data_IF_285688859754
#
_entry.id   IF_285688859754
#
_cell.length_a   1.000
_cell.length_b   1.000
_cell.length_c   1.000
_cell.angle_alpha   90.00
_cell.angle_beta   90.00
_cell.angle_gamma   90.00
#
_symmetry.space_group_name_H-M   'P 1'
#
loop_
_entity.id
_entity.type
_entity.pdbx_description
1 polymer ?
#
# COMPACT_ATOMS: atom_id res chain seq x y z
N UNK A 1 -32.70 -27.97 19.94
CA UNK A 1 -33.08 -28.22 18.68
C UNK A 1 -32.49 -29.31 18.56
N UNK A 2 -33.25 -30.38 17.32
CA UNK A 2 -32.48 -31.09 16.89
C UNK A 2 -31.79 -30.83 15.53
N UNK A 3 -30.53 -30.57 15.57
CA UNK A 3 -30.11 -30.18 13.93
C UNK A 3 -30.19 -32.00 13.50
N UNK A 4 -31.12 -32.28 12.48
CA UNK A 4 -30.81 -33.30 11.78
C UNK A 4 -29.81 -32.85 10.65
N UNK A 5 -28.53 -33.37 11.17
CA UNK A 5 -27.06 -33.48 10.25
C UNK A 5 -27.36 -34.58 9.51
N UNK A 6 -28.17 -34.59 8.20
CA UNK A 6 -28.30 -35.50 6.89
C UNK A 6 -27.40 -35.54 5.82
N UNK A 7 -26.42 -35.98 6.84
CA UNK A 7 -25.24 -36.29 5.72
C UNK A 7 -25.06 -37.95 6.06
N UNK A 8 -26.13 -38.60 5.27
CA UNK A 8 -25.95 -39.63 5.30
C UNK A 8 -24.82 -40.44 4.39
N UNK A 9 -24.03 -39.73 4.01
CA UNK A 9 -22.66 -40.70 3.21
C UNK A 9 -21.39 -40.86 3.96
N UNK A 10 -21.41 -40.91 5.35
CA UNK A 10 -20.58 -41.15 6.10
C UNK A 10 -20.36 -41.45 7.37
N UNK A 11 -20.72 -42.27 8.40
CA UNK A 11 -20.88 -42.54 9.69
C UNK A 11 -19.29 -41.85 10.56
N UNK A 12 -18.51 -41.39 10.17
CA UNK A 12 -17.42 -41.26 10.79
C UNK A 12 -17.69 -39.66 10.94
N UNK A 13 -18.14 -38.91 10.45
CA UNK A 13 -18.69 -37.46 10.46
C UNK A 13 -19.73 -37.35 11.30
N UNK A 14 -20.39 -38.24 11.37
CA UNK A 14 -21.54 -38.32 12.27
C UNK A 14 -21.03 -38.15 13.60
N UNK A 15 -20.22 -39.58 13.76
CA UNK A 15 -19.41 -39.56 15.27
C UNK A 15 -18.52 -38.62 15.50
N UNK A 16 -17.50 -38.14 14.82
CA UNK A 16 -17.01 -36.89 15.06
C UNK A 16 -17.49 -35.97 15.30
N UNK A 17 -18.69 -35.33 15.02
CA UNK A 17 -19.56 -34.20 15.18
C UNK A 17 -20.12 -34.51 16.74
N UNK A 18 -20.47 -35.89 16.85
CA UNK A 18 -21.09 -35.96 18.08
C UNK A 18 -20.01 -35.84 19.52
N UNK A 19 -18.41 -36.50 18.80
CA UNK A 19 -17.79 -36.68 19.73
C UNK A 19 -17.80 -35.25 20.35
N UNK A 20 -17.43 -34.20 19.17
CA UNK A 20 -16.81 -32.69 19.46
C UNK A 20 -18.29 -31.89 20.15
N UNK A 21 -19.58 -32.18 20.17
CA UNK A 21 -20.56 -31.65 21.01
C UNK A 21 -20.63 -32.18 22.19
N UNK A 22 -20.14 -33.30 22.62
CA UNK A 22 -20.25 -34.04 23.86
C UNK A 22 -19.26 -33.29 24.38
N UNK A 23 -18.14 -33.61 24.11
CA UNK A 23 -16.84 -33.40 24.84
C UNK A 23 -16.57 -31.55 24.88
N UNK A 24 -16.88 -30.76 23.89
CA UNK A 24 -17.56 -29.35 23.87
C UNK A 24 -18.24 -28.82 25.21
N UNK A 25 -19.20 -29.38 25.26
CA UNK A 25 -20.29 -28.77 26.48
C UNK A 25 -19.76 -29.82 27.64
N UNK A 26 -19.05 -30.77 28.18
CA UNK A 26 -19.35 -31.10 28.89
C UNK A 26 -17.31 -31.74 29.36
N UNK A 27 -17.04 -31.77 29.01
CA UNK A 27 -15.24 -32.01 29.23
C UNK A 27 -14.90 -30.79 30.06
N UNK A 28 -14.02 -31.11 30.82
CA UNK A 28 -12.76 -29.80 31.26
C UNK A 28 -12.25 -29.25 30.25
N UNK A 29 -10.99 -27.94 30.13
CA UNK A 29 -10.89 -27.61 29.11
C UNK A 29 -9.66 -28.25 28.16
N UNK A 30 -8.62 -29.13 28.92
CA UNK A 30 -7.72 -30.08 28.15
C UNK A 30 -8.68 -31.33 26.75
N UNK A 31 -9.78 -31.38 27.50
CA UNK A 31 -10.63 -32.09 26.54
C UNK A 31 -11.66 -31.05 25.42
N UNK A 32 -11.89 -30.00 25.75
CA UNK A 32 -12.19 -29.23 25.01
C UNK A 32 -11.20 -28.75 23.75
N UNK A 33 -10.15 -28.63 23.98
CA UNK A 33 -9.15 -28.25 23.18
C UNK A 33 -8.95 -29.91 22.30
N UNK A 34 -8.81 -30.66 22.57
CA UNK A 34 -8.70 -31.66 21.64
C UNK A 34 -9.76 -32.35 20.99
N UNK A 35 -11.02 -31.76 21.31
CA UNK A 35 -12.13 -31.76 20.60
C UNK A 35 -12.37 -31.09 19.31
N UNK A 36 -11.76 -29.72 19.81
CA UNK A 36 -11.60 -28.91 18.57
C UNK A 36 -10.52 -28.96 17.75
N UNK A 37 -9.57 -29.52 17.73
CA UNK A 37 -8.04 -30.17 17.39
C UNK A 37 -8.88 -30.58 16.24
N UNK A 38 -9.27 -31.87 16.54
CA UNK A 38 -9.61 -33.45 15.95
C UNK A 38 -10.89 -32.84 14.89
N UNK A 39 -11.79 -31.91 15.39
CA UNK A 39 -12.75 -31.87 14.60
C UNK A 39 -11.86 -30.75 13.47
N UNK A 40 -11.04 -29.67 13.53
CA UNK A 40 -10.12 -28.80 12.48
C UNK A 40 -9.31 -30.59 11.90
N UNK A 41 -8.75 -30.79 12.43
CA UNK A 41 -7.59 -31.47 11.75
C UNK A 41 -8.65 -32.72 10.55
N UNK A 42 -9.29 -32.90 10.93
CA UNK A 42 -10.49 -34.40 10.50
C UNK A 42 -10.71 -33.61 9.07
N UNK A 43 -11.39 -32.06 9.01
CA UNK A 43 -12.56 -31.96 8.09
C UNK A 43 -11.19 -30.61 7.45
N UNK A 44 -10.11 -30.63 7.66
CA UNK A 44 -9.10 -29.13 7.14
C UNK A 44 -9.11 -29.54 6.29
N UNK A 45 -9.27 -30.10 5.20
CA UNK A 45 -9.40 -30.21 3.82
C UNK A 45 -10.71 -30.33 2.62
N UNK A 46 -11.97 -30.49 3.75
CA UNK A 46 -13.03 -30.35 3.43
C UNK A 46 -13.71 -28.61 3.56
N UNK A 47 -14.24 -28.14 2.02
CA UNK A 47 -14.90 -26.94 2.12
C UNK A 47 -16.18 -27.42 2.85
N UNK A 48 -17.13 -27.84 4.15
CA UNK A 48 -18.19 -28.50 4.67
C UNK A 48 -18.67 -27.22 5.40
N UNK A 49 -19.25 -26.07 4.73
CA UNK A 49 -20.10 -25.44 5.13
C UNK A 49 -20.92 -25.68 6.91
N UNK A 50 -21.67 -26.71 6.94
CA UNK A 50 -22.45 -27.37 8.04
C UNK A 50 -21.50 -27.37 9.03
N UNK A 51 -20.63 -28.31 8.97
CA UNK A 51 -19.06 -28.28 9.71
C UNK A 51 -18.53 -26.80 10.47
N UNK A 52 -18.31 -25.78 9.42
CA UNK A 52 -17.77 -24.74 9.94
C UNK A 52 -19.40 -23.57 10.51
N UNK A 53 -20.47 -23.52 10.33
CA UNK A 53 -21.20 -23.71 11.48
C UNK A 53 -21.21 -24.38 12.65
N UNK A 54 -21.48 -25.56 12.72
CA UNK A 54 -21.79 -26.11 13.40
C UNK A 54 -20.45 -25.40 14.68
N UNK A 55 -19.06 -25.19 14.11
CA UNK A 55 -17.84 -24.98 15.35
C UNK A 55 -18.28 -23.74 15.69
N UNK A 56 -18.94 -22.53 14.92
CA UNK A 56 -18.86 -21.54 15.26
C UNK A 56 -19.80 -21.31 16.21
N UNK A 57 -20.91 -22.19 16.32
CA UNK A 57 -22.41 -22.09 16.76
C UNK A 57 -22.18 -23.10 18.56
N UNK A 58 -21.32 -24.16 18.27
CA UNK A 58 -21.29 -24.93 19.53
C UNK A 58 -19.78 -25.01 19.99
N UNK A 59 -19.26 -23.50 19.64
CA UNK A 59 -17.92 -23.22 20.25
C UNK A 59 -17.77 -23.62 21.65
N UNK A 60 -16.68 -23.79 22.14
CA UNK A 60 -16.86 -24.41 24.00
C UNK A 60 -16.68 -23.20 24.58
N UNK A 61 -17.39 -23.14 25.27
CA UNK A 61 -17.70 -21.74 26.40
C UNK A 61 -16.30 -21.57 27.14
N UNK A 62 -16.29 -22.41 27.49
CA UNK A 62 -14.46 -22.86 28.26
C UNK A 62 -13.42 -22.07 27.88
N UNK A 63 -13.48 -23.00 26.78
CA UNK A 63 -12.11 -22.46 25.58
C UNK A 63 -12.58 -21.14 25.22
N UNK A 64 -13.79 -20.16 24.51
CA UNK A 64 -13.92 -19.32 24.25
C UNK A 64 -13.37 -18.29 25.44
N UNK A 65 -13.71 -18.64 26.74
CA UNK A 65 -13.55 -17.72 28.32
C UNK A 65 -11.67 -17.69 28.19
N UNK A 66 -11.19 -18.71 27.74
CA UNK A 66 -9.41 -19.07 28.15
C UNK A 66 -9.30 -18.05 27.11
N UNK A 67 -9.54 -18.02 25.39
CA UNK A 67 -9.14 -17.16 24.50
C UNK A 67 -9.49 -15.69 24.61
N UNK A 68 -10.26 -15.27 25.72
CA UNK A 68 -10.87 -14.01 26.06
C UNK A 68 -9.86 -13.75 27.06
N UNK A 69 -8.94 -14.15 27.92
CA UNK A 69 -8.12 -13.79 28.77
C UNK A 69 -6.54 -14.18 28.40
N UNK A 70 -6.28 -14.99 27.23
CA UNK A 70 -5.03 -14.92 26.63
C UNK A 70 -4.93 -13.35 25.81
N UNK A 71 -6.29 -13.06 25.25
CA UNK A 71 -6.26 -11.80 24.53
C UNK A 71 -5.81 -10.84 25.59
N UNK A 72 -6.46 -10.81 26.88
CA UNK A 72 -6.31 -10.05 28.18
C UNK A 72 -4.41 -9.71 28.68
N UNK A 73 -3.84 -10.85 28.06
CA UNK A 73 -2.53 -10.76 28.75
C UNK A 73 -2.51 -11.84 29.70
N UNK A 74 -3.32 -12.37 30.19
CA UNK A 74 -3.17 -13.12 31.54
C UNK A 74 -2.40 -14.35 31.43
N UNK A 75 -1.43 -14.48 32.52
CA UNK A 75 -0.05 -15.64 32.11
C UNK A 75 -0.66 -16.56 32.65
N UNK A 76 -1.69 -16.77 33.71
CA UNK A 76 -1.66 -18.11 34.49
C UNK A 76 -2.26 -18.76 34.07
N UNK A 77 -2.32 -19.16 32.68
CA UNK A 77 -2.90 -20.80 32.28
C UNK A 77 -2.09 -21.50 31.66
N UNK A 78 -2.37 -22.51 32.16
CA UNK A 78 -1.02 -23.88 31.54
C UNK A 78 -0.95 -24.02 30.28
N UNK A 79 0.05 -23.60 30.12
CA UNK A 79 0.36 -24.77 28.36
C UNK A 79 -0.12 -23.46 27.44
N UNK A 80 0.34 -22.13 28.08
CA UNK A 80 0.18 -20.81 27.19
C UNK A 80 0.37 -21.08 25.89
N UNK A 81 1.21 -21.96 25.14
CA UNK A 81 1.26 -21.76 23.76
C UNK A 81 0.49 -22.78 22.86
N UNK A 82 0.31 -24.08 23.76
CA UNK A 82 -0.69 -24.53 22.74
C UNK A 82 -2.28 -23.92 22.96
N UNK A 83 -2.18 -23.09 23.76
CA UNK A 83 -3.62 -22.16 23.57
C UNK A 83 -3.87 -21.48 22.30
N UNK A 84 -2.29 -20.58 22.23
CA UNK A 84 -1.98 -19.66 20.83
C UNK A 84 -2.15 -20.25 20.12
N UNK A 85 -1.78 -21.66 19.38
CA UNK A 85 -1.65 -22.60 18.00
C UNK A 85 -2.76 -22.68 17.87
N UNK A 86 -3.91 -23.27 19.15
CA UNK A 86 -5.07 -24.01 18.52
C UNK A 86 -5.94 -22.36 18.55
N UNK A 87 -5.62 -21.08 19.02
CA UNK A 87 -6.31 -20.28 18.60
C UNK A 87 -6.23 -19.82 17.02
N UNK A 88 -4.90 -19.82 16.81
CA UNK A 88 -4.67 -19.38 14.94
C UNK A 88 -5.43 -20.83 14.24
N UNK A 89 -5.09 -21.88 14.79
CA UNK A 89 -5.80 -22.66 14.43
C UNK A 89 -7.37 -22.92 13.68
N UNK A 90 -7.90 -22.12 14.79
CA UNK A 90 -9.82 -21.95 14.82
C UNK A 90 -9.42 -20.72 13.77
N UNK A 91 -8.72 -19.44 14.27
CA UNK A 91 -9.26 -18.93 13.24
C UNK A 91 -8.59 -18.97 11.54
N UNK A 92 -8.05 -19.98 11.55
CA UNK A 92 -7.58 -20.20 9.90
C UNK A 92 -8.44 -21.30 9.40
N UNK A 93 -9.09 -22.17 10.31
CA UNK A 93 -10.12 -22.92 10.27
C UNK A 93 -12.17 -22.27 10.16
N UNK A 94 -12.04 -21.49 10.43
CA UNK A 94 -13.22 -20.47 10.47
C UNK A 94 -13.13 -19.91 8.83
N UNK A 95 -12.34 -18.81 8.97
CA UNK A 95 -12.00 -17.97 7.38
C UNK A 95 -11.22 -18.68 6.30
N UNK A 96 -11.09 -19.96 6.28
CA UNK A 96 -10.77 -20.90 5.10
C UNK A 96 -12.08 -21.09 4.21
N UNK A 97 -13.51 -20.89 4.93
CA UNK A 97 -14.35 -20.90 3.63
C UNK A 97 -15.48 -19.33 3.27
N UNK A 98 -15.67 -19.10 2.61
CA UNK A 98 -15.56 -17.55 2.10
C UNK A 98 -17.33 -17.35 2.53
N UNK A 99 -18.62 -18.54 2.86
CA UNK A 99 -19.48 -18.51 3.20
C UNK A 99 -19.39 -18.14 4.67
N UNK A 100 -18.51 -17.54 5.55
CA UNK A 100 -18.18 -17.80 6.57
C UNK A 100 -17.68 -15.94 7.21
N UNK A 101 -17.87 -15.44 6.64
CA UNK A 101 -16.92 -13.98 6.16
C UNK A 101 -18.43 -12.71 7.37
N UNK A 102 -20.16 -13.94 6.64
CA UNK A 102 -20.81 -12.61 6.78
C UNK A 102 -21.57 -12.96 8.15
N UNK A 103 -20.60 -14.21 8.85
CA UNK A 103 -21.89 -15.11 9.89
C UNK A 103 -21.25 -14.10 11.26
N UNK A 104 -22.86 -13.72 11.58
CA UNK A 104 -22.38 -12.71 12.95
C UNK A 104 -21.52 -13.55 13.97
N UNK A 105 -21.57 -14.46 14.46
CA UNK A 105 -20.56 -14.76 15.64
C UNK A 105 -19.42 -15.36 15.14
N UNK A 106 -19.19 -15.46 13.35
CA UNK A 106 -17.83 -15.75 13.44
C UNK A 106 -16.76 -14.09 13.52
N UNK A 107 -17.70 -13.62 13.61
CA UNK A 107 -17.30 -12.07 14.27
C UNK A 107 -16.47 -11.86 15.39
N UNK A 108 -17.10 -12.25 16.43
CA UNK A 108 -16.42 -12.20 17.97
C UNK A 108 -14.95 -12.89 17.75
N UNK A 109 -14.59 -14.14 17.00
CA UNK A 109 -13.10 -14.60 16.09
C UNK A 109 -12.29 -13.93 15.90
N UNK A 110 -12.90 -12.66 14.57
CA UNK A 110 -12.10 -11.49 14.30
C UNK A 110 -11.79 -10.45 15.33
N UNK A 111 -12.83 -10.21 16.23
CA UNK A 111 -12.37 -9.47 17.14
C UNK A 111 -11.15 -9.57 18.07
N UNK A 112 -11.33 -10.89 18.58
CA UNK A 112 -10.51 -11.59 19.70
C UNK A 112 -9.07 -11.77 18.85
N UNK A 113 -8.86 -12.38 17.52
CA UNK A 113 -7.56 -12.11 16.50
C UNK A 113 -7.06 -10.95 16.45
N UNK A 114 -7.90 -9.95 16.48
CA UNK A 114 -7.70 -8.21 16.45
C UNK A 114 -6.87 -8.39 17.88
N UNK A 115 -7.59 -8.45 19.10
CA UNK A 115 -6.82 -8.79 20.08
C UNK A 115 -5.45 -8.82 20.59
N UNK A 116 -6.20 -10.34 20.25
CA UNK A 116 -4.56 -11.15 20.65
C UNK A 116 -3.17 -10.78 19.63
N UNK A 117 -3.82 -10.28 18.64
CA UNK A 117 -2.06 -9.63 17.86
C UNK A 117 -1.75 -8.08 18.37
N UNK A 118 -2.71 -7.98 18.91
CA UNK A 118 -2.36 -6.65 19.45
C UNK A 118 -1.04 -6.56 20.85
N UNK A 119 -1.81 -7.97 21.59
CA UNK A 119 -1.16 -8.01 23.12
C UNK A 119 0.02 -9.20 22.84
N UNK A 120 0.46 -9.57 21.91
CA UNK A 120 0.88 -10.84 21.56
C UNK A 120 2.49 -10.23 20.92
N UNK A 121 3.41 -10.66 21.79
CA UNK A 121 4.77 -10.04 21.35
C UNK A 121 5.45 -10.99 19.90
N UNK A 122 5.75 -12.31 19.85
CA UNK A 122 6.03 -13.16 19.40
C UNK A 122 5.26 -14.48 19.47
N UNK A 123 4.80 -15.48 17.96
CA UNK A 123 3.73 -16.15 18.38
C UNK A 123 4.41 -17.36 17.22
N UNK A 124 4.76 -18.41 17.52
CA UNK A 124 5.59 -19.60 16.46
C UNK A 124 4.23 -20.29 15.80
N UNK A 125 3.74 -19.91 14.15
CA UNK A 125 3.05 -20.52 13.53
C UNK A 125 3.40 -21.67 13.14
N UNK A 126 2.90 -23.29 12.61
CA UNK A 126 3.35 -24.10 12.00
C UNK A 126 2.69 -23.69 10.87
N UNK A 127 1.58 -23.45 10.05
CA UNK A 127 1.34 -22.90 8.78
C UNK A 127 1.02 -21.46 8.42
N UNK A 128 1.87 -20.61 8.96
CA UNK A 128 1.81 -19.06 8.45
C UNK A 128 0.91 -18.82 7.12
N UNK A 129 1.17 -19.80 6.03
CA UNK A 129 1.01 -19.49 4.20
C UNK A 129 -0.78 -19.43 4.45
N UNK A 130 -1.38 -20.44 5.25
CA UNK A 130 -2.52 -20.91 5.90
C UNK A 130 -3.15 -19.70 6.57
N UNK A 131 -2.61 -19.40 7.62
CA UNK A 131 -3.11 -18.45 8.14
C UNK A 131 -3.31 -16.93 7.15
N UNK A 132 -2.51 -16.56 6.44
CA UNK A 132 -2.84 -15.34 5.86
C UNK A 132 -3.67 -15.40 4.37
N UNK A 133 -3.85 -16.69 4.05
CA UNK A 133 -5.38 -17.08 2.96
C UNK A 133 -6.41 -17.02 3.60
N UNK A 134 -6.62 -17.38 5.17
CA UNK A 134 -7.71 -17.02 5.55
C UNK A 134 -7.70 -15.67 6.60
N UNK A 135 -6.79 -14.64 6.37
CA UNK A 135 -6.80 -13.17 7.06
C UNK A 135 -7.60 -12.76 5.00
N UNK A 136 -6.98 -13.40 3.91
CA UNK A 136 -7.50 -12.78 2.69
C UNK A 136 -8.99 -13.16 2.40
N UNK A 137 -9.38 -14.31 2.61
CA UNK A 137 -10.74 -14.59 2.83
C UNK A 137 -11.73 -13.44 3.68
N UNK A 138 -11.42 -13.89 5.32
CA UNK A 138 -11.99 -12.74 5.71
C UNK A 138 -11.99 -11.29 5.73
N UNK A 139 -10.89 -10.52 5.45
CA UNK A 139 -11.34 -9.44 4.30
C UNK A 139 -11.66 -9.23 3.44
N UNK A 140 -12.37 -10.57 2.36
CA UNK A 140 -13.30 -10.19 1.16
C UNK A 140 -14.24 -9.58 1.29
N UNK A 141 -14.99 -9.62 2.51
CA UNK A 141 -15.75 -8.83 3.56
C UNK A 141 -15.60 -7.32 3.64
N UNK A 142 -16.35 -6.58 2.88
CA UNK A 142 -15.93 -4.64 3.40
C UNK A 142 -15.74 -4.78 4.71
N UNK A 143 -17.08 -4.97 6.10
CA UNK A 143 -16.99 -4.78 7.39
C UNK A 143 -15.79 -5.40 8.14
N UNK A 144 -15.66 -6.56 7.78
CA UNK A 144 -13.63 -7.12 8.47
C UNK A 144 -12.87 -6.43 7.89
N UNK A 145 -13.10 -5.96 6.69
CA UNK A 145 -11.48 -5.26 6.16
C UNK A 145 -11.73 -4.02 6.84
N UNK A 146 -12.65 -3.35 7.03
CA UNK A 146 -12.63 -2.05 8.26
C UNK A 146 -12.46 -2.56 9.04
N UNK A 147 -13.16 -3.28 9.67
CA UNK A 147 -12.18 -3.61 11.48
C UNK A 147 -10.81 -3.90 11.09
N UNK A 148 -10.33 -4.40 10.44
CA UNK A 148 -9.35 -4.56 10.22
C UNK A 148 -8.23 -3.78 10.28
N UNK A 149 -8.71 -2.63 9.25
CA UNK A 149 -8.12 -0.84 8.92
C UNK A 149 -7.75 -0.20 10.35
N UNK A 150 -9.12 -0.15 11.00
CA UNK A 150 -9.69 0.32 12.28
C UNK A 150 -8.63 -0.20 13.41
N UNK A 151 -8.38 -1.23 13.12
CA UNK A 151 -7.89 -1.94 14.17
C UNK A 151 -6.03 -2.03 14.27
N UNK A 152 -5.86 -1.86 13.03
CA UNK A 152 -4.24 -1.49 12.30
C UNK A 152 -3.56 -3.22 12.15
N UNK A 153 -4.46 -4.14 11.93
CA UNK A 153 -4.59 -5.36 12.00
C UNK A 153 -2.96 -5.92 11.23
N UNK A 154 -2.43 -5.72 10.01
CA UNK A 154 -1.55 -5.77 9.67
C UNK A 154 0.16 -5.28 10.12
N UNK A 155 0.22 -4.02 10.37
CA UNK A 155 1.41 -3.48 11.80
C UNK A 155 1.07 -4.68 12.79
N UNK A 156 0.52 -4.95 13.55
CA UNK A 156 0.21 -6.30 14.65
C UNK A 156 0.76 -7.20 14.34
N UNK A 157 -0.09 -7.96 13.10
CA UNK A 157 0.33 -9.01 12.58
C UNK A 157 2.23 -9.23 12.09
N UNK A 158 2.35 -8.10 11.17
CA UNK A 158 3.79 -8.01 11.07
C UNK A 158 4.46 -8.13 11.98
N UNK A 159 4.67 -7.51 13.28
CA UNK A 159 5.17 -7.40 14.23
C UNK A 159 5.05 -8.62 15.26
N UNK A 160 4.15 -9.27 15.09
CA UNK A 160 3.82 -10.67 16.02
C UNK A 160 4.72 -11.72 15.12
N UNK A 161 4.55 -11.67 13.86
CA UNK A 161 4.92 -12.61 13.14
C UNK A 161 6.38 -12.46 12.14
N UNK A 162 6.95 -11.74 12.39
CA UNK A 162 8.01 -10.71 11.68
C UNK A 162 9.77 -12.10 10.89
N UNK A 163 9.40 -12.96 12.32
CA UNK A 163 10.96 -13.50 12.29
C UNK A 163 10.46 -15.20 11.76
N UNK A 164 9.24 -15.65 10.97
CA UNK A 164 9.13 -16.98 10.85
C UNK A 164 10.18 -17.22 8.94
N UNK A 165 9.68 -16.54 8.09
CA UNK A 165 9.82 -17.07 6.93
C UNK A 165 9.88 -15.89 5.88
N UNK A 166 10.91 -15.88 5.10
CA UNK A 166 11.41 -14.96 4.11
C UNK A 166 10.94 -15.25 3.06
N UNK A 167 10.17 -16.52 2.15
CA UNK A 167 9.52 -16.93 1.47
C UNK A 167 8.02 -16.25 1.10
N UNK A 168 7.41 -16.20 2.03
CA UNK A 168 5.93 -15.50 2.54
C UNK A 168 5.91 -14.00 2.08
N UNK A 169 7.20 -13.37 2.15
CA UNK A 169 7.25 -11.76 1.80
C UNK A 169 6.48 -11.66 0.40
N UNK A 170 5.86 -12.11 -0.52
CA UNK A 170 5.78 -11.51 -1.47
C UNK A 170 4.05 -11.99 -1.10
N UNK A 171 3.57 -12.92 -0.36
CA UNK A 171 2.45 -13.06 -0.10
C UNK A 171 1.81 -12.73 0.97
N UNK A 172 2.31 -12.21 1.96
CA UNK A 172 2.06 -11.24 3.15
C UNK A 172 1.97 -9.74 2.49
N UNK A 173 2.66 -9.32 1.69
CA UNK A 173 2.54 -8.12 0.67
C UNK A 173 0.61 -7.82 0.10
N UNK A 174 0.87 -9.07 -0.82
CA UNK A 174 -0.88 -9.56 -1.19
C UNK A 174 -1.76 -9.35 -0.53
N UNK A 175 -1.55 -9.71 0.64
CA UNK A 175 -2.43 -9.92 2.30
C UNK A 175 -2.40 -8.09 2.37
N UNK A 176 -1.47 -7.42 2.85
CA UNK A 176 -1.67 -5.81 2.96
C UNK A 176 -2.43 -5.55 2.03
N UNK A 177 -2.05 -5.89 0.40
CA UNK A 177 -3.11 -5.06 -0.64
C UNK A 177 -4.33 -5.18 -0.41
N UNK A 178 -4.65 -6.58 -0.46
CA UNK A 178 -6.33 -6.92 0.33
C UNK A 178 -7.03 -6.25 1.30
N UNK A 179 -6.12 -6.04 2.37
CA UNK A 179 -6.95 -5.59 3.68
C UNK A 179 -7.17 -3.79 3.45
N UNK A 180 -5.96 -2.83 2.62
CA UNK A 180 -5.76 -1.35 2.44
C UNK A 180 -6.96 -1.02 0.94
N UNK A 181 -7.42 -2.05 -0.04
CA UNK A 181 -8.08 -1.83 -0.76
C UNK A 181 -9.69 -1.83 -0.39
N UNK A 182 -9.78 -0.44 -0.12
CA UNK A 182 -11.32 -0.42 -0.20
C UNK A 182 -11.57 1.24 -0.78
N UNK A 183 -13.29 0.99 -1.60
CA UNK A 183 -13.60 1.81 -2.03
C UNK A 183 -14.07 3.22 -1.43
N UNK A 184 -13.81 4.39 -2.34
CA UNK A 184 -14.14 5.40 -1.81
C UNK A 184 -15.85 5.95 -1.08
N UNK A 185 -16.74 4.86 -1.48
CA UNK A 185 -17.90 5.42 -0.53
C UNK A 185 -17.78 4.55 1.10
N UNK A 186 -16.47 3.86 1.27
CA UNK A 186 -16.48 3.51 2.64
C UNK A 186 -15.61 4.35 3.28
N UNK A 187 -14.94 5.21 3.36
CA UNK A 187 -13.77 6.17 3.62
C UNK A 187 -14.24 6.80 5.01
N UNK A 188 -15.64 6.80 5.13
CA UNK A 188 -16.54 7.76 6.10
C UNK A 188 -16.38 6.62 7.95
N UNK A 189 -16.26 5.07 7.29
CA UNK A 189 -16.54 3.84 8.60
C UNK A 189 -14.88 3.88 8.94
N UNK A 190 -13.77 4.74 8.03
CA UNK A 190 -12.81 4.89 9.17
C UNK A 190 -12.33 5.90 9.83
N UNK A 191 -11.69 5.14 10.91
CA UNK A 191 -11.40 6.78 12.18
C UNK A 191 -9.85 7.12 11.80
N UNK A 192 -9.95 8.62 11.69
CA UNK A 192 -9.15 9.02 11.09
C UNK A 192 -8.06 9.40 12.00
N UNK A 193 -8.12 9.84 13.25
CA UNK A 193 -7.15 9.48 14.37
C UNK A 193 -6.47 8.76 14.55
N UNK A 194 -7.44 7.50 14.78
CA UNK A 194 -6.42 6.11 14.75
C UNK A 194 -5.69 5.85 13.26
N UNK A 195 -6.15 6.54 11.90
CA UNK A 195 -5.32 6.56 11.00
C UNK A 195 -4.09 6.95 10.82
N UNK A 196 -4.10 8.40 11.33
CA UNK A 196 -2.83 9.17 11.98
C UNK A 196 -1.90 8.72 12.81
N UNK A 197 -2.47 8.04 13.98
CA UNK A 197 -1.56 7.49 14.92
C UNK A 197 -0.42 6.17 14.01
N UNK A 198 -1.46 5.74 12.93
CA UNK A 198 -0.82 4.19 12.51
C UNK A 198 0.33 4.79 11.59
N UNK A 199 -0.28 5.90 10.40
CA UNK A 199 0.62 6.24 9.46
C UNK A 199 2.38 6.74 10.09
N UNK A 200 1.78 7.78 11.30
CA UNK A 200 2.88 8.16 11.97
C UNK A 200 3.68 6.81 12.47
N UNK A 201 3.22 5.83 13.35
CA UNK A 201 3.82 5.07 14.03
C UNK A 201 4.74 4.01 13.21
N UNK A 202 4.39 3.90 11.54
CA UNK A 202 4.88 2.66 10.91
C UNK A 202 5.97 3.95 9.94
N UNK A 203 6.10 5.25 10.26
CA UNK A 203 7.02 6.23 9.71
C UNK A 203 7.77 6.48 10.67
N UNK A 204 7.59 6.25 12.16
CA UNK A 204 8.40 6.61 12.85
C UNK A 204 9.19 4.53 13.42
N UNK A 205 8.77 3.74 12.42
CA UNK A 205 9.46 2.22 12.43
C UNK A 205 10.41 2.12 11.78
N UNK A 206 9.87 2.79 10.80
CA UNK A 206 10.65 2.60 9.38
C UNK A 206 12.43 3.67 9.26
N UNK A 207 12.19 4.38 9.79
CA UNK A 207 12.80 5.18 10.05
C UNK A 207 13.71 4.60 10.77
N UNK A 208 13.20 4.15 12.26
CA UNK A 208 14.60 3.82 13.48
C UNK A 208 14.74 2.24 13.33
N UNK A 209 13.93 1.52 12.42
CA UNK A 209 14.32 0.25 11.63
C UNK A 209 15.38 0.19 10.10
N UNK A 210 14.91 1.12 10.09
CA UNK A 210 15.66 0.99 8.42
C UNK A 210 14.93 -0.32 7.60
N UNK A 211 13.77 -0.83 7.68
CA UNK A 211 13.54 -1.86 6.85
C UNK A 211 12.27 -1.80 6.32
N UNK A 212 12.79 -2.33 4.78
CA UNK A 212 11.84 -2.24 3.33
C UNK A 212 10.55 -2.51 3.85
N UNK A 213 9.88 -3.34 4.61
CA UNK A 213 8.89 -3.55 5.06
C UNK A 213 7.98 -2.96 5.42
N UNK A 214 8.24 -2.19 6.70
CA UNK A 214 7.72 -0.74 6.64
C UNK A 214 7.77 0.06 5.49
N UNK A 215 8.39 0.34 4.93
CA UNK A 215 8.11 1.51 3.67
C UNK A 215 7.02 0.69 3.23
N UNK A 216 7.18 -0.73 2.77
CA UNK A 216 6.41 -1.04 1.91
C UNK A 216 4.73 -0.93 2.23
N UNK A 217 4.83 -1.28 3.78
CA UNK A 217 3.36 -1.29 4.27
C UNK A 217 2.89 0.16 4.66
N UNK A 218 3.41 1.08 4.67
CA UNK A 218 3.39 2.49 4.73
C UNK A 218 2.72 3.10 3.39
N UNK A 219 3.43 2.52 2.71
CA UNK A 219 2.91 3.14 1.10
C UNK A 219 2.10 2.74 0.73
N UNK A 220 1.32 1.50 1.06
CA UNK A 220 0.27 0.72 0.60
C UNK A 220 -0.49 1.42 1.62
N UNK A 221 -0.64 1.63 3.03
CA UNK A 221 -1.91 2.50 3.68
C UNK A 221 -2.10 3.63 2.91
N UNK A 222 -0.64 4.71 2.21
CA UNK A 222 -0.51 6.18 2.27
C UNK A 222 -1.31 5.74 0.82
N UNK A 223 -1.27 4.99 -0.05
CA UNK A 223 -2.05 4.85 -1.33
C UNK A 223 -3.72 4.49 -1.14
N UNK A 224 -3.83 3.94 -0.31
CA UNK A 224 -5.57 4.01 0.14
C UNK A 224 -5.70 5.18 0.46
N UNK A 225 -4.93 6.00 1.82
CA UNK A 225 -5.59 7.30 2.16
C UNK A 225 -5.77 8.27 1.20
N UNK A 226 -4.79 8.30 0.03
CA UNK A 226 -4.97 9.02 -1.49
C UNK A 226 -5.70 8.64 -1.50
N UNK A 227 -6.88 7.52 -2.45
CA UNK A 227 -7.60 6.77 -2.83
C UNK A 227 -8.89 7.29 -2.15
N UNK A 228 -9.00 6.99 -0.89
CA UNK A 228 -10.05 7.58 -0.50
C UNK A 228 -9.98 8.95 -0.41
N UNK A 229 -9.38 9.93 -0.42
CA UNK A 229 -9.44 11.24 -0.50
C UNK A 229 -8.69 11.80 0.74
N UNK A 230 -8.69 11.08 1.92
CA UNK A 230 -8.51 11.28 3.55
C UNK A 230 -6.77 12.24 3.71
N UNK A 231 -5.68 12.36 2.84
CA UNK A 231 -5.25 12.86 2.99
C UNK A 231 -4.82 14.45 3.60
N UNK A 232 -6.37 14.79 3.35
CA UNK A 232 -6.60 16.46 3.86
C UNK A 232 -6.87 16.26 6.00
N UNK A 233 -7.37 15.09 5.55
CA UNK A 233 -8.10 15.03 6.89
C UNK A 233 -7.40 13.62 8.36
N UNK A 234 -5.82 13.35 7.47
CA UNK A 234 -5.13 13.28 8.73
C UNK A 234 -4.20 13.84 8.54
N UNK A 235 -3.33 13.79 10.28
CA UNK A 235 -2.22 14.65 10.77
C UNK A 235 -0.87 13.78 10.16
N UNK A 236 -0.63 13.98 8.92
CA UNK A 236 0.50 13.41 8.91
C UNK A 236 2.10 14.43 9.15
N UNK A 237 2.79 13.93 10.13
CA UNK A 237 4.62 15.16 10.23
C UNK A 237 4.80 15.02 8.68
N UNK A 238 5.24 15.85 8.34
CA UNK A 238 5.63 16.40 6.58
C UNK A 238 6.74 15.68 6.68
N UNK A 239 7.78 16.21 7.81
CA UNK A 239 9.05 16.38 7.66
C UNK A 239 9.40 14.79 8.44
N UNK A 240 9.37 13.77 9.04
CA UNK A 240 9.32 12.41 8.80
C UNK A 240 9.06 11.79 7.63
N UNK A 241 8.03 12.37 7.17
CA UNK A 241 7.29 11.83 5.94
C UNK A 241 7.97 11.94 4.80
N UNK A 242 9.12 13.32 4.67
CA UNK A 242 10.04 13.67 3.71
C UNK A 242 11.78 12.74 4.37
N UNK A 243 11.37 12.43 5.12
CA UNK A 243 12.89 11.45 5.64
C UNK A 243 12.46 10.15 4.93
N UNK A 244 11.36 9.78 5.30
CA UNK A 244 10.79 8.30 5.07
C UNK A 244 10.90 8.17 3.31
N UNK A 245 10.01 9.47 3.03
CA UNK A 245 10.42 9.36 1.29
C UNK A 245 11.56 9.22 0.96
N UNK A 246 12.55 9.92 1.28
CA UNK A 246 14.20 10.40 0.78
C UNK A 246 14.63 8.31 1.02
N UNK A 247 14.87 8.07 2.35
CA UNK A 247 15.28 6.50 2.27
C UNK A 247 14.35 5.89 1.31
N UNK A 248 13.52 5.50 1.33
CA UNK A 248 12.51 4.90 0.21
C UNK A 248 13.24 5.06 -1.02
N UNK A 249 12.96 6.01 -1.57
CA UNK A 249 13.44 6.39 -3.25
C UNK A 249 14.89 6.09 -3.08
N UNK A 250 16.57 6.12 -2.01
CA UNK A 250 17.23 6.00 -2.13
C UNK A 250 17.53 4.08 -2.36
N UNK A 251 16.71 3.80 -1.88
CA UNK A 251 16.66 2.10 -1.89
C UNK A 251 15.99 1.10 -3.22
N UNK A 252 15.07 2.15 -3.70
CA UNK A 252 14.55 1.81 -4.63
C UNK A 252 15.44 1.91 -5.96
N UNK A 253 16.50 3.21 -5.90
CA UNK A 253 17.28 3.62 -7.09
C UNK A 253 18.53 2.55 -6.59
N UNK A 254 18.81 1.98 -5.69
CA UNK A 254 19.90 0.68 -5.63
C UNK A 254 19.32 -0.40 -6.22
N UNK A 255 18.39 -0.67 -6.01
CA UNK A 255 17.43 -2.04 -6.35
C UNK A 255 17.09 -2.23 -7.89
N UNK A 256 17.65 -1.06 -8.74
CA UNK A 256 16.88 -0.72 -10.01
C UNK A 256 15.78 -0.77 -9.77
N UNK A 257 14.55 -0.96 -9.30
CA UNK A 257 13.13 -1.30 -8.91
C UNK A 257 12.54 -0.07 -8.92
N UNK A 258 12.43 0.90 -10.50
CA UNK A 258 11.42 2.26 -10.24
C UNK A 258 9.97 1.51 -10.38
N UNK A 259 9.60 1.53 -9.42
CA UNK A 259 8.27 0.80 -8.47
C UNK A 259 6.90 1.83 -8.98
N UNK A 260 5.88 1.25 -9.22
CA UNK A 260 4.49 1.80 -8.93
C UNK A 260 4.10 2.57 -8.00
N UNK A 261 5.05 2.52 -6.71
CA UNK A 261 5.27 3.16 -5.66
C UNK A 261 5.83 4.58 -5.84
N UNK A 262 6.71 4.95 -6.22
CA UNK A 262 7.33 6.09 -7.21
C UNK A 262 5.77 6.95 -7.53
N UNK A 263 5.16 6.51 -8.80
CA UNK A 263 4.09 7.29 -8.69
C UNK A 263 3.18 7.37 -8.05
N UNK A 264 2.76 7.00 -7.18
CA UNK A 264 1.89 6.99 -5.91
C UNK A 264 2.56 7.91 -5.14
N UNK A 265 4.00 8.00 -4.86
CA UNK A 265 4.77 8.73 -3.97
C UNK A 265 4.40 10.47 -4.42
N UNK A 266 4.56 10.31 -5.35
CA UNK A 266 4.26 11.35 -6.67
C UNK A 266 2.84 12.26 -6.40
N UNK A 267 2.12 11.47 -6.03
CA UNK A 267 0.68 11.67 -6.15
C UNK A 267 0.51 12.12 -5.09
N UNK A 268 1.03 11.98 -4.16
CA UNK A 268 0.59 12.09 -2.37
C UNK A 268 1.65 13.62 -2.35
N UNK A 269 2.75 13.49 -2.55
CA UNK A 269 3.70 14.77 -2.41
C UNK A 269 2.41 16.02 -3.15
N UNK A 270 1.65 15.24 -4.40
CA UNK A 270 1.56 16.31 -5.14
C UNK A 270 0.38 17.46 -4.48
N UNK A 271 -0.58 16.36 -3.27
CA UNK A 271 -1.48 16.44 -2.95
C UNK A 271 -1.21 17.60 -1.67
N UNK A 272 -0.35 17.00 -0.93
CA UNK A 272 0.93 17.61 0.11
C UNK A 272 1.50 18.81 0.06
N UNK A 273 2.37 19.23 -1.35
CA UNK A 273 2.43 20.30 -1.48
C UNK A 273 1.12 21.33 -2.06
N UNK A 274 0.24 21.05 -2.63
CA UNK A 274 -1.03 21.83 -2.63
C UNK A 274 -2.06 21.78 -1.42
N UNK A 275 -1.39 21.39 -0.41
CA UNK A 275 -2.24 21.36 0.98
C UNK A 275 -1.90 23.04 1.18
N UNK A 276 -3.63 23.80 1.46
CA UNK A 276 -3.36 24.38 2.62
C UNK A 276 -2.63 24.78 4.03
N UNK A 277 -2.44 23.22 4.21
CA UNK A 277 -1.69 23.08 5.60
C UNK A 277 -0.43 22.62 5.41
N UNK A 278 0.26 22.94 4.07
CA UNK A 278 1.49 22.45 3.63
C UNK A 278 2.58 23.23 4.75
N UNK A 279 3.01 22.97 5.39
CA UNK A 279 4.66 23.57 6.16
C UNK A 279 5.91 23.32 5.27
N UNK A 280 5.69 22.21 4.61
CA UNK A 280 7.23 21.89 4.22
C UNK A 280 7.64 23.06 2.96
N UNK A 281 8.66 23.50 2.75
CA UNK A 281 9.28 24.15 2.51
C UNK A 281 10.38 23.68 1.22
N UNK A 282 10.39 24.13 -0.02
CA UNK A 282 11.70 23.30 -0.67
C UNK A 282 12.83 24.44 -0.53
N UNK A 283 13.70 23.93 0.61
CA UNK A 283 14.25 25.54 0.63
C UNK A 283 15.71 25.31 0.46
N UNK A 284 16.07 23.64 0.18
CA UNK A 284 17.29 22.90 0.04
C UNK A 284 17.45 22.17 -1.27
N UNK A 285 18.70 22.77 -1.89
CA UNK A 285 19.31 21.96 -2.77
C UNK A 285 19.19 20.43 -2.73
N UNK A 286 19.07 19.76 -2.09
CA UNK A 286 19.21 18.09 -1.74
C UNK A 286 17.27 17.95 -1.93
N UNK A 287 16.39 18.73 -1.33
CA UNK A 287 15.05 18.78 -1.21
C UNK A 287 14.49 19.17 -2.67
N UNK A 288 15.17 19.69 -3.10
CA UNK A 288 14.63 20.37 -4.70
C UNK A 288 14.85 19.22 -5.53
N UNK A 289 16.07 18.44 -5.55
CA UNK A 289 16.69 17.56 -5.80
C UNK A 289 15.81 15.69 -5.75
N UNK A 290 15.54 15.57 -4.46
CA UNK A 290 14.86 14.67 -4.25
C UNK A 290 13.42 14.55 -4.69
N UNK A 291 12.60 15.79 -4.96
CA UNK A 291 11.80 15.49 -5.16
C UNK A 291 11.42 15.83 -7.02
N UNK A 292 12.51 16.38 -7.94
CA UNK A 292 12.82 16.71 -9.37
C UNK A 292 12.84 14.88 -9.58
N UNK A 293 13.74 14.26 -8.64
CA UNK A 293 13.48 12.40 -9.26
C UNK A 293 12.09 11.93 -8.76
N UNK A 294 11.79 11.99 -7.78
CA UNK A 294 10.10 11.51 -7.93
C UNK A 294 9.20 12.28 -8.75
N UNK A 295 9.04 13.01 -8.89
CA UNK A 295 8.42 13.72 -10.37
C UNK A 295 8.63 14.06 -11.69
N UNK A 296 10.02 13.63 -11.48
CA UNK A 296 10.53 13.29 -12.88
C UNK A 296 9.99 11.78 -13.55
N UNK A 297 9.94 10.54 -12.52
CA UNK A 297 9.66 9.46 -12.43
C UNK A 297 8.32 8.98 -12.74
N UNK A 298 7.22 10.14 -12.08
CA UNK A 298 6.01 9.70 -12.39
C UNK A 298 5.42 10.84 -13.99
N UNK A 299 6.13 12.15 -14.39
CA UNK A 299 5.97 12.67 -15.68
C UNK A 299 6.37 11.82 -16.65
N UNK A 300 7.55 10.76 -16.36
CA UNK A 300 8.16 9.59 -17.22
C UNK A 300 7.27 8.87 -17.50
N UNK A 301 6.36 8.52 -16.50
CA UNK A 301 5.18 7.25 -16.83
C UNK A 301 3.99 7.67 -17.32
N UNK A 302 3.88 8.83 -17.27
CA UNK A 302 2.23 9.16 -18.06
C UNK A 302 2.96 9.62 -19.70
N UNK A 303 4.48 9.88 -19.86
CA UNK A 303 4.35 10.35 -21.15
C UNK A 303 4.77 8.68 -21.86
N UNK A 304 5.19 7.67 -21.34
CA UNK A 304 5.48 6.31 -22.03
C UNK A 304 4.44 5.98 -22.01
N UNK A 305 3.11 6.01 -21.68
CA UNK A 305 1.42 5.32 -21.87
C UNK A 305 0.90 6.27 -22.29
N UNK A 306 1.58 7.48 -22.88
CA UNK A 306 0.85 8.42 -24.30
C UNK A 306 1.40 7.78 -25.31
N UNK A 307 3.05 7.72 -25.29
CA UNK A 307 3.71 7.01 -26.26
C UNK A 307 3.16 5.68 -26.71
N UNK A 308 2.68 4.92 -25.85
CA UNK A 308 1.96 3.50 -25.91
C UNK A 308 0.53 3.60 -26.37
N UNK A 309 0.11 4.91 -26.75
CA UNK A 309 -1.44 5.11 -27.25
C UNK A 309 -2.05 4.92 -26.05
N UNK A 310 -1.91 5.31 -24.31
CA UNK A 310 -3.02 4.75 -23.72
C UNK A 310 -2.73 6.19 -22.73
N UNK A 311 -3.73 6.76 -23.95
CA UNK A 311 -4.56 8.21 -23.39
C UNK A 311 -3.63 9.52 -23.68
N UNK A 312 -4.02 10.70 -23.06
CA UNK A 312 -3.79 11.79 -23.65
C UNK A 312 -2.89 12.80 -22.18
N UNK A 313 -1.60 13.18 -23.04
CA UNK A 313 -0.64 14.09 -22.07
C UNK A 313 -1.56 15.15 -21.43
N UNK A 314 -2.46 15.07 -20.16
CA UNK A 314 -2.79 16.25 -19.63
C UNK A 314 -2.30 16.96 -18.99
N UNK A 315 -1.76 18.40 -19.10
CA UNK A 315 -1.02 19.38 -18.47
C UNK A 315 -2.08 20.16 -17.29
N UNK A 316 -2.41 19.63 -16.20
CA UNK A 316 -2.92 19.57 -14.90
C UNK A 316 -2.02 20.93 -14.07
N UNK A 317 -3.24 21.59 -13.11
CA UNK A 317 -2.41 22.64 -12.52
C UNK A 317 -1.04 21.31 -11.71
N UNK A 318 -1.13 20.49 -11.07
CA UNK A 318 -0.51 19.29 -10.38
C UNK A 318 1.02 19.07 -11.35
N UNK A 319 0.41 19.07 -12.60
CA UNK A 319 1.52 18.60 -13.78
C UNK A 319 2.23 20.00 -13.94
N UNK A 320 1.86 20.87 -13.91
CA UNK A 320 2.41 22.43 -14.21
C UNK A 320 3.16 22.49 -12.86
N UNK A 321 2.56 22.76 -11.89
CA UNK A 321 3.95 21.70 -10.69
C UNK A 321 4.92 21.33 -10.44
N UNK A 322 4.52 20.35 -10.86
CA UNK A 322 6.29 19.42 -11.15
C UNK A 322 6.30 19.74 -11.91
N UNK A 323 6.65 20.22 -13.41
CA UNK A 323 7.72 20.36 -14.36
C UNK A 323 8.20 21.83 -13.67
N UNK A 324 7.37 22.92 -12.76
CA UNK A 324 8.18 23.87 -12.77
C UNK A 324 9.20 23.72 -11.42
N UNK A 325 8.81 22.37 -10.99
CA UNK A 325 9.96 21.66 -9.78
C UNK A 325 10.97 21.03 -10.36
N UNK A 326 11.09 20.27 -11.35
CA UNK A 326 11.92 19.82 -12.34
C UNK A 326 12.87 21.14 -13.24
N UNK A 327 12.21 21.93 -13.76
CA UNK A 327 12.55 22.92 -13.88
C UNK A 327 13.39 24.36 -13.71
N UNK A 328 13.24 24.48 -12.37
CA UNK A 328 14.02 25.14 -11.47
C UNK A 328 15.13 24.21 -11.16
N UNK A 329 15.20 22.73 -11.03
CA UNK A 329 16.54 22.30 -10.65
C UNK A 329 17.38 21.97 -11.79
N UNK A 330 16.95 22.30 -13.15
CA UNK A 330 17.55 22.48 -14.41
C UNK A 330 18.10 23.57 -14.27
N UNK A 331 17.67 24.89 -13.89
CA UNK A 331 18.25 26.14 -13.91
C UNK A 331 19.16 25.84 -12.81
N UNK A 332 19.32 26.01 -11.49
CA UNK A 332 20.22 25.11 -10.61
C UNK A 332 21.18 24.55 -10.76
N UNK A 333 20.87 23.59 -11.86
CA UNK A 333 22.01 22.34 -12.13
C UNK A 333 23.42 22.38 -12.19
N UNK A 334 23.71 23.22 -12.86
CA UNK A 334 25.42 23.89 -12.96
C UNK A 334 25.78 23.99 -11.43
N UNK A 335 25.00 24.47 -10.22
CA UNK A 335 25.43 24.39 -8.68
C UNK A 335 25.21 22.64 -8.23
N UNK A 336 24.73 22.46 -8.91
CA UNK A 336 24.45 20.92 -8.20
C UNK A 336 25.68 20.13 -8.69
N UNK A 337 25.67 20.19 -10.02
CA UNK A 337 27.03 19.88 -10.63
C UNK A 337 27.95 20.05 -10.05
N UNK A 338 28.61 21.17 -9.44
CA UNK A 338 29.90 21.16 -9.00
C UNK A 338 29.78 21.04 -7.30
N UNK A 339 28.83 20.70 -6.59
CA UNK A 339 28.89 19.97 -5.88
C UNK A 339 30.15 18.02 -5.80
N UNK A 340 30.53 17.63 -4.80
CA UNK A 340 30.86 16.26 -4.91
C UNK A 340 30.28 15.69 -5.89
N UNK A 341 30.63 15.09 -6.61
CA UNK A 341 30.05 13.75 -7.69
C UNK A 341 29.63 12.95 -6.82
N UNK A 342 27.92 12.73 -6.17
CA UNK A 342 27.70 11.64 -5.55
C UNK A 342 26.98 10.58 -6.66
N UNK A 343 26.78 9.60 -5.96
CA UNK A 343 25.75 8.50 -6.57
C UNK A 343 24.38 8.79 -7.22
N UNK A 344 23.81 10.03 -5.88
CA UNK A 344 22.76 10.35 -6.11
C UNK A 344 22.06 11.73 -7.60
N UNK A 345 23.74 12.78 -7.46
CA UNK A 345 23.38 12.93 -8.80
C UNK A 345 23.37 12.09 -10.01
N UNK A 346 24.30 11.21 -10.23
CA UNK A 346 24.21 10.33 -10.89
C UNK A 346 23.10 10.03 -11.72
N UNK A 347 22.40 9.59 -11.05
CA UNK A 347 21.11 9.02 -10.90
C UNK A 347 19.96 9.97 -11.09
N UNK A 348 20.30 11.27 -10.75
CA UNK A 348 19.34 12.71 -10.87
C UNK A 348 19.62 12.56 -12.69
N UNK A 349 20.26 12.91 -13.13
CA UNK A 349 21.21 13.12 -14.36
C UNK A 349 20.10 11.61 -15.49
N UNK A 350 20.72 10.47 -15.04
CA UNK A 350 19.59 9.56 -16.02
C UNK A 350 18.39 9.79 -15.57
N UNK A 351 17.80 9.95 -14.86
CA UNK A 351 16.60 10.06 -15.02
C UNK A 351 15.75 11.02 -15.33
N UNK A 352 16.74 12.65 -15.53
CA UNK A 352 16.54 13.36 -16.33
C UNK A 352 16.52 13.24 -17.68
N UNK A 353 17.82 12.64 -18.00
CA UNK A 353 17.74 12.43 -19.53
C UNK A 353 16.77 11.41 -20.05
N UNK A 354 16.50 10.11 -19.41
CA UNK A 354 15.15 9.62 -19.44
C UNK A 354 13.91 10.26 -19.62
N UNK A 355 13.90 11.01 -18.98
CA UNK A 355 12.19 12.35 -19.06
C UNK A 355 12.66 13.11 -20.47
N UNK A 356 14.02 13.89 -20.70
CA UNK A 356 14.13 14.38 -21.99
C UNK A 356 14.06 13.85 -23.07
N UNK A 357 14.22 12.28 -23.14
CA UNK A 357 14.06 11.12 -24.15
C UNK A 357 12.43 10.97 -24.43
N UNK A 358 11.70 11.02 -23.35
CA UNK A 358 10.39 10.85 -23.45
C UNK A 358 9.68 12.42 -23.66
N UNK A 359 10.43 13.40 -23.34
CA UNK A 359 9.41 14.35 -24.11
C UNK A 359 9.98 14.61 -25.31
N UNK A 360 11.14 14.80 -25.89
CA UNK A 360 11.30 14.34 -27.31
C UNK A 360 10.46 13.68 -28.15
N UNK A 361 10.44 12.66 -27.66
CA UNK A 361 9.35 11.33 -28.48
C UNK A 361 8.10 12.10 -28.69
N UNK A 362 7.41 12.42 -27.28
CA UNK A 362 6.37 12.96 -27.46
C UNK A 362 5.99 14.19 -28.29
N UNK A 363 7.01 14.83 -28.42
CA UNK A 363 7.21 16.46 -29.06
C UNK A 363 7.12 15.76 -30.66
N UNK A 364 8.17 15.11 -30.64
CA UNK A 364 8.07 14.48 -32.32
C UNK A 364 6.63 13.86 -33.34
N UNK A 365 6.17 12.93 -32.04
CA UNK A 365 5.22 11.79 -32.36
C UNK A 365 3.67 13.20 -32.48
N UNK A 366 3.51 14.50 -31.86
CA UNK A 366 2.09 15.13 -31.59
C UNK A 366 2.57 16.31 -31.78
N UNK A 367 3.64 16.68 -32.30
CA UNK A 367 3.89 18.30 -32.55
C UNK A 367 2.81 19.17 -32.98
N UNK A 368 1.87 18.65 -33.93
CA UNK A 368 1.02 18.95 -34.72
C UNK A 368 -0.30 19.43 -34.40
N UNK A 369 -1.08 17.76 -33.93
CA UNK A 369 -2.49 18.07 -33.54
C UNK A 369 -2.24 18.09 -32.16
N UNK A 370 -1.74 17.48 -31.00
CA UNK A 370 -2.21 17.58 -29.68
C UNK A 370 -1.66 18.63 -28.88
N UNK A 371 -0.38 19.08 -29.21
CA UNK A 371 0.08 20.32 -28.72
C UNK A 371 -0.33 21.40 -28.89
N UNK A 372 -0.60 21.65 -30.36
CA UNK A 372 -1.76 22.89 -30.78
C UNK A 372 -3.15 22.83 -30.07
N UNK A 373 -3.90 21.89 -29.27
CA UNK A 373 -4.62 21.41 -28.83
C UNK A 373 -4.31 22.56 -27.19
N UNK A 374 -3.58 22.27 -26.96
CA UNK A 374 -3.48 22.87 -25.60
C UNK A 374 -3.14 24.41 -25.43
N UNK A 375 -3.81 24.38 -23.77
CA UNK A 375 -3.65 26.18 -23.76
C UNK A 375 -1.97 26.93 -24.40
N UNK A 376 -2.06 27.78 -24.51
CA UNK A 376 -0.83 28.66 -24.95
C UNK A 376 0.17 28.47 -23.72
N UNK A 377 -0.15 28.86 -22.69
CA UNK A 377 0.93 28.61 -21.58
C UNK A 377 1.35 27.41 -20.98
N UNK A 378 0.44 26.37 -21.22
CA UNK A 378 0.85 24.85 -21.34
C UNK A 378 1.73 24.81 -21.89
N UNK A 379 1.55 24.61 -23.47
CA UNK A 379 2.67 24.80 -24.18
C UNK A 379 3.91 25.38 -23.95
N UNK A 380 3.69 26.25 -23.53
CA UNK A 380 5.36 27.39 -23.38
C UNK A 380 5.67 26.43 -22.68
N UNK A 381 5.04 25.94 -21.47
CA UNK A 381 6.14 25.22 -20.01
C UNK A 381 6.51 23.99 -20.65
N UNK A 382 6.14 23.23 -21.18
CA UNK A 382 6.54 21.67 -22.78
C UNK A 382 7.59 22.30 -23.15
N UNK A 383 7.81 23.38 -24.04
CA UNK A 383 8.95 23.87 -24.78
C UNK A 383 10.20 24.10 -23.92
N UNK A 384 9.45 25.07 -22.68
CA UNK A 384 10.41 25.59 -21.88
C UNK A 384 11.53 24.68 -21.10
N UNK A 385 10.42 23.94 -20.31
CA UNK A 385 11.31 22.52 -20.00
C UNK A 385 12.12 22.00 -21.02
N UNK A 386 11.41 21.41 -22.21
CA UNK A 386 12.44 20.93 -23.09
C UNK A 386 13.80 21.34 -24.00
N UNK A 387 13.76 22.78 -24.03
CA UNK A 387 15.02 23.59 -24.17
C UNK A 387 15.57 23.50 -23.37
N UNK A 388 15.33 23.67 -22.33
CA UNK A 388 16.15 23.76 -20.77
C UNK A 388 16.68 22.87 -20.49
N UNK A 389 16.12 21.36 -20.55
CA UNK A 389 16.23 20.14 -20.48
C UNK A 389 17.76 19.73 -21.22
N UNK A 390 17.51 19.84 -22.75
CA UNK A 390 18.62 19.64 -23.65
C UNK A 390 19.78 20.60 -23.32
N UNK A 391 19.99 21.55 -23.29
CA UNK A 391 20.97 22.76 -22.61
C UNK A 391 22.11 22.07 -21.71
N UNK A 392 20.74 21.59 -20.41
CA UNK A 392 21.27 21.57 -18.69
C UNK A 392 22.28 19.98 -18.92
N UNK A 393 21.23 19.40 -19.98
CA UNK A 393 22.54 17.97 -19.81
C UNK A 393 22.90 17.84 -21.29
N UNK A 394 23.49 18.59 -21.76
CA UNK A 394 24.18 18.49 -23.01
C UNK A 394 23.88 17.75 -24.26
N UNK A 395 22.33 17.57 -24.24
CA UNK A 395 21.82 16.37 -25.11
C UNK A 395 21.51 17.15 -26.81
N UNK A 396 22.38 16.50 -27.63
CA UNK A 396 23.04 17.36 -28.69
C UNK A 396 21.40 17.10 -29.58
N UNK A 397 20.92 18.31 -29.53
CA UNK A 397 19.61 18.40 -30.78
C UNK A 397 19.82 18.07 -32.36
N UNK A 398 19.03 17.10 -32.63
CA UNK A 398 18.94 16.66 -33.90
C UNK A 398 18.05 18.14 -34.90
N UNK A 399 18.15 17.30 -36.04
CA UNK A 399 17.82 18.68 -36.80
C UNK A 399 16.03 18.60 -36.65
N UNK A 400 15.68 17.01 -36.51
CA UNK A 400 13.96 17.49 -36.51
C UNK A 400 13.62 18.29 -34.89
N UNK A 401 14.55 17.78 -33.51
CA UNK A 401 13.73 18.71 -32.73
C UNK A 401 14.55 19.74 -33.16
N UNK A 402 15.34 20.28 -33.54
CA UNK A 402 15.23 21.77 -33.99
C UNK A 402 14.37 22.43 -34.59
N UNK A 403 13.76 21.70 -35.73
CA UNK A 403 12.62 22.45 -36.31
C UNK A 403 11.34 22.32 -35.37
N UNK A 404 11.09 21.34 -35.05
CA UNK A 404 10.18 21.46 -33.68
C UNK A 404 10.24 23.17 -32.89
N UNK A 405 11.23 23.05 -32.21
CA UNK A 405 11.56 24.52 -31.85
C UNK A 405 11.54 25.46 -32.61
N UNK A 406 11.46 25.52 -33.59
CA UNK A 406 11.39 26.83 -34.50
C UNK A 406 10.21 26.76 -35.15
N UNK A 407 9.66 25.80 -35.41
CA UNK A 407 8.43 26.01 -35.76
C UNK A 407 7.30 26.20 -34.50
N UNK A 408 7.83 26.06 -33.15
CA UNK A 408 7.41 26.57 -31.95
C UNK A 408 7.16 28.24 -32.11
N UNK A 409 8.75 29.10 -32.12
CA UNK A 409 9.13 29.97 -32.44
C UNK A 409 8.00 31.10 -33.27
N UNK A 410 8.15 30.26 -34.80
CA UNK A 410 7.62 31.21 -35.56
C UNK A 410 6.35 31.02 -35.47
N UNK A 411 5.16 30.27 -34.58
CA UNK A 411 4.21 30.65 -34.23
C UNK A 411 3.80 31.26 -33.61
N UNK A 412 4.85 31.58 -32.36
CA UNK A 412 4.82 32.29 -31.01
C UNK A 412 4.58 33.61 -31.99
N UNK A 413 5.73 33.90 -32.82
CA UNK A 413 6.10 35.46 -33.75
C UNK A 413 4.60 35.70 -33.68
N UNK A 414 3.96 34.89 -35.04
CA UNK A 414 2.49 35.21 -35.40
C UNK A 414 0.96 35.23 -34.93
N UNK A 415 1.32 34.98 -33.47
CA UNK A 415 0.25 35.30 -32.90
C UNK A 415 0.26 36.29 -31.88
N UNK A 416 -0.67 37.17 -32.58
CA UNK A 416 -1.11 38.83 -31.95
C UNK A 416 -1.19 38.74 -30.47
N UNK A 417 -1.67 37.88 -30.37
CA UNK A 417 -2.08 37.74 -28.51
C UNK A 417 -0.51 37.35 -27.41
N UNK A 418 0.15 37.07 -27.74
CA UNK A 418 1.91 37.10 -27.35
C UNK A 418 2.48 38.10 -28.59
N UNK A 419 2.55 39.12 -29.34
CA UNK A 419 3.56 39.76 -29.77
C UNK A 419 3.68 40.97 -29.14
N UNK A 420 3.02 40.94 -28.02
CA UNK A 420 3.05 42.40 -26.91
C UNK A 420 3.31 41.93 -25.76
N UNK A 421 4.30 41.21 -25.45
CA UNK A 421 4.49 40.24 -24.27
C UNK A 421 6.49 40.33 -23.94
N UNK A 422 6.95 40.68 -25.34
CA UNK A 422 8.53 40.76 -25.41
C UNK A 422 8.97 41.43 -25.53
#
# INVERSE_FOLDING_TARGET
MNCQFNDETCPMNQLLIRVFYLQGRLGGLPVQMEAVRRLISYFSNENNLEVDKLLIEQFPEGLSSEFNALCDGETNVIDHETLKRLFLDVFTFVFRNENMVMEPKARSFIELFLKFIKTSHTIQVSNLDALIDSIIICVSYVPNKILFINNNAIFNFYYCFRNQDYHLSQKFLTMVENVYTLEPLHSSSLCHIHLTERVNGMMNKFLNTKVQDWANMLLIVLRMVHHLRLLMEIDIDINKFYDTTVLSYLRCVSLSQYSMLMCDLSKIWSIILNSPRNTLKIDTIDKLTNFTAIFSIDVSSRLFKVRNGHGTFKVTKNTKQKIYIIYLTLVIFPLINQSVQTWTQHTLIQILTDLHDLFKSYLEQHSIDLIENLPVPDQFLLYQYYIKSSVTLNVQNDPVSQGIIQNYFERLSTNPSLSNVF
#
